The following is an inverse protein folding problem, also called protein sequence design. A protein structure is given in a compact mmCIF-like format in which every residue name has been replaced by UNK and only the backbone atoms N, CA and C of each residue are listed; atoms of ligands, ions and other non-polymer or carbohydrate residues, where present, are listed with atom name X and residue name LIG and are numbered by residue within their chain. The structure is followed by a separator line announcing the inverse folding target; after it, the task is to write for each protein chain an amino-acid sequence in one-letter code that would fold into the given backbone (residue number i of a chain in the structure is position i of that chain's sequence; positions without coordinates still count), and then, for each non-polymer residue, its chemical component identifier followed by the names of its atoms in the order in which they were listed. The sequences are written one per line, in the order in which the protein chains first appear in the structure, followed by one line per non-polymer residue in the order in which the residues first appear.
data_IF_404114247298
#
_entry.id   IF_404114247298
#
_cell.length_a   1.000
_cell.length_b   1.000
_cell.length_c   1.000
_cell.angle_alpha   90.00
_cell.angle_beta   90.00
_cell.angle_gamma   90.00
#
_symmetry.space_group_name_H-M   'P 1'
#
loop_
_entity.id
_entity.type
_entity.pdbx_description
1 polymer ?
#
# COMPACT_ATOMS: atom_id res chain seq x y z
N UNK A 1 27.32 0.17 6.29
CA UNK A 1 26.04 -0.38 5.15
C UNK A 1 25.33 -1.27 5.12
N UNK A 2 24.50 -0.33 6.84
CA UNK A 2 23.35 -0.97 7.10
C UNK A 2 22.64 -0.33 7.76
N UNK A 3 22.19 0.80 7.58
CA UNK A 3 21.35 1.73 8.05
C UNK A 3 20.61 2.38 6.80
N UNK A 4 20.37 2.50 5.65
CA UNK A 4 19.61 2.97 4.80
C UNK A 4 18.43 2.16 4.40
N UNK A 5 18.10 1.22 5.02
CA UNK A 5 17.02 0.27 4.65
C UNK A 5 16.43 -0.15 5.51
N UNK A 6 15.44 0.90 6.49
CA UNK A 6 14.68 1.04 7.59
C UNK A 6 13.61 2.10 6.81
N UNK A 7 14.09 2.98 5.84
CA UNK A 7 13.08 3.74 5.63
C UNK A 7 11.68 3.19 4.30
N UNK A 8 12.35 1.90 3.75
CA UNK A 8 11.32 1.25 2.66
C UNK A 8 10.85 0.26 3.53
N UNK A 9 9.50 0.21 4.18
CA UNK A 9 8.84 -0.43 4.36
C UNK A 9 7.66 -1.64 3.58
N UNK A 10 8.69 -2.09 3.07
CA UNK A 10 8.84 -2.72 1.60
C UNK A 10 9.21 -4.07 2.42
N UNK A 11 8.85 -5.28 2.70
CA UNK A 11 9.32 -6.18 2.53
C UNK A 11 10.12 -6.66 1.60
N UNK A 12 11.71 -6.86 1.43
CA UNK A 12 11.90 -7.69 0.71
C UNK A 12 11.07 -8.76 -0.29
N UNK A 13 11.37 -8.27 -1.62
CA UNK A 13 10.90 -9.59 -2.83
C UNK A 13 11.40 -10.82 -2.68
N UNK A 14 12.78 -10.85 -2.24
CA UNK A 14 13.60 -12.13 -1.89
C UNK A 14 13.39 -13.09 -1.02
N UNK A 15 12.92 -12.21 0.34
CA UNK A 15 12.41 -12.72 1.73
C UNK A 15 11.06 -13.24 1.70
N UNK A 16 9.55 -12.63 1.41
CA UNK A 16 8.08 -12.92 0.89
C UNK A 16 8.24 -13.91 0.06
N UNK A 17 8.72 -14.04 -1.51
CA UNK A 17 8.89 -15.44 -2.51
C UNK A 17 9.76 -16.77 -1.47
N UNK A 18 11.10 -16.12 -0.92
CA UNK A 18 11.43 -17.23 0.27
C UNK A 18 10.65 -17.63 1.06
N UNK A 19 10.14 -17.05 1.56
CA UNK A 19 9.22 -17.43 2.80
C UNK A 19 7.68 -18.61 2.00
N UNK A 20 7.73 -18.17 1.13
CA UNK A 20 6.31 -18.90 0.62
C UNK A 20 6.99 -20.63 0.21
N UNK A 21 8.11 -20.22 -0.58
CA UNK A 21 8.61 -21.67 -0.91
C UNK A 21 9.12 -22.62 0.51
N UNK A 22 9.13 -21.76 1.59
CA UNK A 22 9.88 -22.23 2.98
C UNK A 22 8.36 -22.92 3.42
N UNK A 23 7.50 -22.18 3.34
CA UNK A 23 6.26 -22.25 3.65
C UNK A 23 5.41 -23.91 2.85
N UNK A 24 5.89 -23.78 1.74
CA UNK A 24 5.31 -25.28 0.71
C UNK A 24 5.73 -26.03 1.06
N UNK A 25 7.45 -25.99 1.87
CA UNK A 25 8.30 -27.27 1.57
C UNK A 25 7.84 -27.43 3.05
N UNK A 26 7.43 -26.83 3.95
CA UNK A 26 6.88 -27.05 5.33
C UNK A 26 5.99 -27.09 5.52
N UNK A 27 4.54 -27.20 4.35
CA UNK A 27 3.78 -28.04 4.19
C UNK A 27 3.48 -29.48 3.63
N UNK A 28 4.61 -29.67 3.08
CA UNK A 28 5.00 -30.95 2.41
C UNK A 28 5.34 -31.86 3.58
N UNK A 29 6.73 -31.14 4.44
CA UNK A 29 7.38 -31.79 5.42
C UNK A 29 6.62 -32.20 7.04
N UNK A 30 5.35 -31.03 7.11
CA UNK A 30 4.28 -30.93 8.43
C UNK A 30 2.80 -30.95 7.65
N UNK A 31 2.62 -31.75 7.43
CA UNK A 31 0.94 -32.07 6.76
C UNK A 31 0.27 -31.78 7.48
N UNK A 32 0.66 -32.09 9.23
CA UNK A 32 -0.66 -31.60 10.05
C UNK A 32 -0.53 -29.81 10.34
N UNK A 33 0.08 -29.33 9.94
CA UNK A 33 -0.34 -27.69 9.58
C UNK A 33 -1.21 -27.78 9.02
N UNK A 34 -2.01 -28.31 8.13
CA UNK A 34 -3.15 -28.07 7.61
C UNK A 34 -4.11 -29.24 7.97
N UNK A 35 -4.28 -30.12 9.17
CA UNK A 35 -5.02 -30.66 9.30
C UNK A 35 -4.83 -32.00 8.71
N UNK A 36 -4.04 -32.33 7.79
CA UNK A 36 -3.80 -33.33 7.13
C UNK A 36 -3.24 -34.36 7.19
N UNK A 37 -2.99 -35.66 6.47
CA UNK A 37 -2.21 -36.55 7.26
C UNK A 37 -1.74 -37.02 6.01
N UNK A 38 -1.45 -36.51 5.13
CA UNK A 38 -1.05 -36.87 3.82
C UNK A 38 -0.08 -35.74 3.45
N UNK A 39 1.82 -36.60 3.12
CA UNK A 39 2.36 -34.74 2.43
C UNK A 39 1.89 -34.15 1.06
N UNK A 40 0.84 -35.35 -0.03
CA UNK A 40 0.66 -34.37 -0.85
C UNK A 40 -0.92 -33.27 -0.17
N UNK A 41 -1.18 -33.59 0.09
CA UNK A 41 -2.55 -32.80 1.03
C UNK A 41 -2.05 -31.36 1.85
N UNK A 42 -0.94 -31.93 2.68
CA UNK A 42 -0.43 -30.81 2.73
C UNK A 42 -0.13 -29.88 1.90
N UNK A 43 1.19 -30.27 1.37
CA UNK A 43 1.40 -29.14 -0.25
C UNK A 43 0.03 -29.09 -1.36
N UNK A 44 -1.21 -29.18 -1.31
CA UNK A 44 -1.98 -28.91 -2.27
C UNK A 44 -2.31 -27.96 -1.29
N UNK A 45 -2.78 -28.08 0.53
CA UNK A 45 -3.57 -27.02 1.03
C UNK A 45 -2.81 -26.12 1.14
N UNK A 46 -1.52 -25.86 1.21
CA UNK A 46 -0.33 -24.68 1.37
C UNK A 46 -0.45 -23.79 0.42
N UNK A 47 -0.39 -24.53 -1.24
CA UNK A 47 -0.63 -24.21 -2.28
C UNK A 47 -1.64 -23.22 -2.64
N UNK A 48 -2.39 -23.81 -2.07
CA UNK A 48 -4.10 -23.47 -2.34
C UNK A 48 -4.30 -22.04 -0.97
N UNK A 49 -3.77 -22.45 0.00
CA UNK A 49 -3.61 -21.16 0.55
C UNK A 49 -2.71 -19.84 0.28
N UNK A 50 -1.87 -20.02 -0.55
CA UNK A 50 -0.52 -19.15 -0.60
C UNK A 50 -1.22 -18.89 -1.80
N UNK A 51 -2.03 -19.49 -3.39
CA UNK A 51 -2.54 -18.97 -4.42
C UNK A 51 -4.01 -18.35 -4.29
N UNK A 52 -4.95 -18.56 -3.38
CA UNK A 52 -6.09 -18.15 -2.69
C UNK A 52 -5.39 -16.82 -1.80
N UNK A 53 -4.64 -16.43 -0.98
CA UNK A 53 -3.83 -15.10 -0.37
C UNK A 53 -3.86 -14.46 -1.23
N UNK A 54 -3.05 -14.44 -2.45
CA UNK A 54 -2.41 -13.86 -3.53
C UNK A 54 -3.24 -13.16 -3.79
N UNK A 55 -4.37 -13.94 -4.62
CA UNK A 55 -5.48 -13.47 -5.47
C UNK A 55 -6.50 -12.88 -4.81
N UNK A 56 -7.20 -13.54 -3.58
CA UNK A 56 -7.90 -12.61 -2.86
C UNK A 56 -7.40 -11.07 -2.81
N UNK A 57 -5.99 -10.97 -1.91
CA UNK A 57 -5.24 -9.76 -1.39
C UNK A 57 -5.16 -8.39 -2.75
N UNK A 58 -4.37 -8.99 -3.95
CA UNK A 58 -4.35 -8.75 -5.37
C UNK A 58 -5.60 -8.08 -5.91
N UNK A 59 -7.02 -8.70 -5.90
CA UNK A 59 -8.07 -8.64 -6.06
C UNK A 59 -8.71 -6.92 -4.78
N UNK A 60 -8.52 -7.13 -4.04
CA UNK A 60 -9.00 -5.99 -3.10
C UNK A 60 -7.74 -4.66 -3.45
N UNK A 61 -6.48 -5.35 -3.73
CA UNK A 61 -6.04 -4.08 -4.15
C UNK A 61 -6.58 -3.73 -5.61
N UNK A 62 -6.70 -4.26 -6.68
CA UNK A 62 -6.94 -4.00 -7.87
C UNK A 62 -8.29 -3.31 -7.72
N UNK A 63 -9.43 -3.74 -6.78
CA UNK A 63 -11.04 -2.86 -6.52
C UNK A 63 -10.50 -1.57 -5.70
N UNK A 64 -9.76 -1.46 -4.80
CA UNK A 64 -9.44 -0.47 -4.29
C UNK A 64 -8.86 0.93 -4.99
N UNK A 65 -8.03 0.62 -6.37
CA UNK A 65 -7.13 1.03 -7.18
C UNK A 65 -8.13 1.81 -7.82
N UNK A 66 -9.11 0.85 -8.99
CA UNK A 66 -10.54 0.81 -9.40
C UNK A 66 -11.08 2.00 -9.02
N UNK A 67 -11.55 2.18 -7.26
CA UNK A 67 -12.15 2.99 -6.37
C UNK A 67 -11.95 4.25 -6.12
N UNK A 68 -10.10 4.59 -6.48
CA UNK A 68 -9.67 5.58 -5.22
C UNK A 68 -7.98 6.03 -5.86
N UNK A 69 -7.85 5.05 -6.90
CA UNK A 69 -6.41 4.82 -8.09
C UNK A 69 -6.11 6.32 -8.09
N UNK A 70 -6.86 7.64 -8.24
CA UNK A 70 -6.30 9.33 -8.54
C UNK A 70 -7.31 9.94 -7.40
N UNK A 71 -6.58 10.56 -7.18
CA UNK A 71 -7.00 12.16 -6.56
C UNK A 71 -6.81 13.23 -7.24
N UNK A 72 -8.10 13.81 -7.66
CA UNK A 72 -7.94 14.77 -8.96
C UNK A 72 -8.86 16.25 -8.29
N UNK A 73 -7.41 17.23 -8.07
CA UNK A 73 -7.92 18.28 -7.40
C UNK A 73 -8.92 19.11 -9.32
N UNK A 74 -9.86 20.01 -9.89
CA UNK A 74 -10.48 20.26 -10.18
C UNK A 74 -10.61 21.79 -9.31
N UNK A 75 -10.72 23.29 -9.98
CA UNK A 75 -11.27 24.18 -9.47
C UNK A 75 -11.27 25.00 -10.74
N UNK A 76 -12.80 25.46 -10.51
CA UNK A 76 -13.11 26.51 -11.72
C UNK A 76 -12.30 28.11 -11.21
N UNK A 77 -11.28 28.78 -10.15
CA UNK A 77 -10.82 29.11 -9.46
C UNK A 77 -8.83 29.18 -10.11
N UNK A 78 -8.36 29.71 -10.05
CA UNK A 78 -6.90 29.29 -10.28
C UNK A 78 -6.40 29.01 -8.43
N UNK A 79 -5.61 27.73 -8.49
CA UNK A 79 -5.46 27.23 -7.43
C UNK A 79 -3.71 27.65 -6.95
N UNK A 80 -3.15 27.80 -5.74
CA UNK A 80 -1.87 28.12 -5.50
C UNK A 80 -0.77 26.41 -6.03
N UNK A 81 -0.20 26.13 -6.47
CA UNK A 81 1.22 25.20 -6.64
C UNK A 81 2.42 25.41 -6.20
N UNK A 82 2.83 24.63 -5.45
CA UNK A 82 4.77 25.01 -5.21
C UNK A 82 4.84 23.59 -4.89
N UNK A 83 6.44 23.75 -5.19
CA UNK A 83 7.18 22.02 -5.22
C UNK A 83 8.28 22.84 -4.57
N UNK A 84 8.32 22.86 -3.09
CA UNK A 84 9.48 23.61 -1.98
C UNK A 84 9.91 22.32 -1.14
N UNK A 85 11.42 22.39 -0.79
CA UNK A 85 11.97 22.00 0.19
C UNK A 85 12.56 23.23 1.45
N UNK A 86 12.07 22.98 2.60
CA UNK A 86 11.87 23.68 3.52
C UNK A 86 13.49 23.58 4.11
N UNK A 87 13.77 22.34 4.42
CA UNK A 87 15.37 22.03 4.81
C UNK A 87 15.81 20.82 4.13
N UNK A 88 16.86 21.23 3.63
CA UNK A 88 18.08 20.36 3.13
C UNK A 88 18.08 18.64 3.39
N UNK A 89 17.78 18.77 4.80
CA UNK A 89 17.77 17.21 5.44
C UNK A 89 16.33 16.50 5.31
N UNK A 90 15.13 17.42 4.68
CA UNK A 90 14.02 16.79 4.25
C UNK A 90 13.60 16.75 3.03
N UNK A 91 12.83 15.51 3.09
CA UNK A 91 12.15 15.50 1.85
C UNK A 91 11.04 16.32 0.91
N UNK A 92 11.06 16.93 -0.53
CA UNK A 92 10.44 17.92 -0.95
C UNK A 92 8.81 18.05 -0.49
N UNK A 93 8.13 19.29 -0.25
CA UNK A 93 7.00 18.54 -0.46
C UNK A 93 5.80 20.05 -1.61
N UNK A 94 4.70 18.88 -1.68
CA UNK A 94 3.80 19.29 -2.65
C UNK A 94 2.41 20.14 -2.40
N UNK A 95 2.31 21.36 -2.55
CA UNK A 95 1.08 21.94 -2.10
C UNK A 95 0.35 22.19 -3.23
N UNK A 96 -1.12 22.07 -3.09
CA UNK A 96 -1.92 21.96 -4.36
C UNK A 96 -3.23 22.41 -3.46
N UNK A 97 -3.17 24.34 -3.50
CA UNK A 97 -4.49 24.83 -2.62
C UNK A 97 -3.60 24.74 -1.38
N UNK A 98 -5.09 24.48 -1.15
CA UNK A 98 -5.17 24.18 0.42
C UNK A 98 -4.14 22.95 1.23
N UNK A 99 -4.26 21.75 -0.05
CA UNK A 99 -3.68 20.52 0.57
C UNK A 99 -2.27 20.48 0.66
N UNK A 100 -1.19 19.86 1.12
CA UNK A 100 -0.17 19.32 1.69
C UNK A 100 0.27 17.89 0.80
N UNK A 101 0.91 17.83 0.25
CA UNK A 101 1.18 16.41 -0.26
C UNK A 101 2.88 15.89 0.71
N UNK A 102 3.56 14.74 1.01
CA UNK A 102 4.60 14.20 1.24
C UNK A 102 5.11 13.86 -0.25
N UNK A 103 6.43 14.17 -0.28
CA UNK A 103 7.38 13.81 -1.70
C UNK A 103 6.67 12.31 -1.96
N UNK A 104 7.12 11.43 -1.00
CA UNK A 104 7.15 9.57 -1.19
C UNK A 104 5.41 9.35 -0.94
N UNK A 105 4.49 10.33 -0.23
CA UNK A 105 3.65 9.53 -0.49
C UNK A 105 3.20 9.55 -2.20
N UNK A 106 3.59 10.73 -2.90
CA UNK A 106 3.17 11.00 -4.55
C UNK A 106 3.97 10.16 -4.93
N UNK A 107 5.07 9.93 -4.81
CA UNK A 107 6.00 9.16 -5.70
C UNK A 107 6.51 8.07 -4.96
N UNK A 108 5.40 6.83 -4.55
CA UNK A 108 5.68 5.56 -3.72
C UNK A 108 6.31 4.78 -5.34
N UNK A 109 5.59 4.68 -6.07
CA UNK A 109 6.14 3.73 -7.12
C UNK A 109 7.14 4.64 -8.27
N UNK A 110 8.20 3.73 -9.00
CA UNK A 110 8.78 3.79 -10.20
C UNK A 110 7.70 4.43 -11.42
N UNK A 111 7.95 5.67 -11.67
CA UNK A 111 6.96 5.44 -12.83
C UNK A 111 5.75 6.35 -12.53
N UNK A 112 5.34 6.24 -11.37
CA UNK A 112 4.43 7.68 -10.85
C UNK A 112 4.72 9.11 -11.46
N UNK A 113 3.39 9.29 -11.72
CA UNK A 113 3.79 11.00 -12.27
C UNK A 113 2.35 11.75 -11.21
N UNK A 114 2.93 13.07 -11.32
CA UNK A 114 1.75 14.23 -10.62
C UNK A 114 1.67 14.93 -12.24
N UNK A 115 0.40 14.72 -12.65
CA UNK A 115 0.03 15.85 -13.35
C UNK A 115 -0.57 17.25 -13.35
N UNK A 116 0.18 18.02 -13.44
CA UNK A 116 -0.67 19.74 -13.12
C UNK A 116 -0.80 20.26 -14.17
N UNK A 117 -2.14 20.94 -14.85
CA UNK A 117 -2.68 21.87 -16.04
C UNK A 117 -1.87 23.33 -15.13
N UNK A 118 -1.20 23.73 -15.77
CA UNK A 118 -0.52 25.03 -14.67
C UNK A 118 -1.02 26.44 -15.60
N UNK A 119 -1.01 27.17 -15.00
CA UNK A 119 -1.48 28.69 -15.58
C UNK A 119 -0.75 29.13 -15.94
N UNK A 120 0.26 29.14 -14.89
CA UNK A 120 1.28 30.27 -14.77
C UNK A 120 2.14 29.30 -13.98
N UNK A 121 3.70 29.66 -13.93
CA UNK A 121 4.65 28.62 -13.78
C UNK A 121 6.18 29.07 -13.53
N UNK A 122 6.66 29.15 -12.78
CA UNK A 122 7.82 29.93 -11.94
C UNK A 122 8.86 28.81 -11.69
N UNK A 123 9.77 28.20 -12.26
CA UNK A 123 11.41 27.72 -11.82
C UNK A 123 12.51 28.30 -11.55
N UNK A 124 13.04 28.09 -9.98
CA UNK A 124 13.91 29.21 -9.55
C UNK A 124 13.39 30.56 -9.53
N UNK A 125 12.32 30.75 -9.75
CA UNK A 125 12.03 32.44 -9.61
C UNK A 125 12.08 32.57 -11.15
N UNK A 126 12.54 31.90 -12.11
CA UNK A 126 12.09 32.54 -13.79
C UNK A 126 10.93 31.78 -14.11
N UNK A 127 9.93 32.95 -14.57
CA UNK A 127 9.15 32.44 -14.98
C UNK A 127 9.03 31.88 -16.74
N UNK A 128 8.04 30.46 -16.91
CA UNK A 128 8.19 29.89 -18.00
C UNK A 128 6.57 29.56 -18.91
N UNK A 129 6.92 29.88 -19.90
CA UNK A 129 5.51 29.23 -20.40
C UNK A 129 5.20 27.76 -20.04
N UNK A 130 4.06 27.18 -19.58
CA UNK A 130 3.82 25.47 -19.79
C UNK A 130 2.41 25.69 -21.03
N UNK A 131 2.66 24.22 -21.54
CA UNK A 131 1.75 23.70 -22.19
C UNK A 131 1.74 22.49 -21.62
N UNK A 132 2.05 22.02 -21.09
CA UNK A 132 2.75 20.52 -19.99
C UNK A 132 3.15 20.61 -19.13
N UNK A 133 2.79 20.22 -17.90
CA UNK A 133 3.97 20.06 -16.56
C UNK A 133 3.18 18.31 -16.12
N UNK A 134 4.91 17.67 -16.29
CA UNK A 134 4.85 16.37 -15.70
C UNK A 134 5.86 16.21 -14.39
N UNK A 135 5.41 16.16 -13.14
CA UNK A 135 6.39 16.20 -12.58
C UNK A 135 6.69 14.37 -11.82
N UNK A 136 7.91 13.64 -11.79
CA UNK A 136 8.21 12.41 -11.45
C UNK A 136 9.24 12.34 -10.05
N UNK A 137 9.94 11.00 -10.16
CA UNK A 137 10.19 11.33 -9.00
C UNK A 137 11.89 11.82 -8.63
N UNK A 138 12.46 11.40 -9.70
CA UNK A 138 13.86 12.23 -10.25
C UNK A 138 13.71 13.44 -11.03
N UNK A 139 12.67 14.08 -12.17
CA UNK A 139 12.92 14.40 -12.88
C UNK A 139 11.41 15.73 -12.62
N UNK A 140 11.73 16.40 -13.56
CA UNK A 140 10.18 17.47 -13.87
C UNK A 140 10.50 17.36 -15.49
N UNK A 141 9.13 17.22 -15.83
CA UNK A 141 9.23 17.19 -17.82
C UNK A 141 7.98 18.61 -18.15
N UNK A 142 8.65 19.61 -18.66
CA UNK A 142 8.23 20.78 -19.14
C UNK A 142 7.94 20.79 -20.38
N UNK A 143 7.15 21.03 -21.32
CA UNK A 143 7.05 20.96 -22.48
C UNK A 143 7.55 20.37 -23.32
N UNK A 144 7.66 18.54 -22.95
CA UNK A 144 8.47 17.68 -23.21
C UNK A 144 9.75 17.85 -23.29
N UNK A 145 10.17 18.83 -22.51
CA UNK A 145 11.78 19.16 -21.98
C UNK A 145 12.23 18.36 -20.59
N UNK A 146 12.68 17.53 -20.60
CA UNK A 146 13.34 17.03 -19.10
C UNK A 146 14.66 17.90 -18.40
N UNK A 147 14.26 18.06 -16.87
CA UNK A 147 15.09 19.00 -16.18
C UNK A 147 15.37 17.71 -14.78
N UNK A 148 16.70 17.56 -14.50
CA UNK A 148 16.45 16.84 -13.21
C UNK A 148 15.76 17.81 -11.63
N UNK A 149 15.31 16.84 -11.05
CA UNK A 149 15.20 17.32 -9.69
C UNK A 149 16.33 18.38 -8.95
N UNK A 150 17.58 17.94 -8.96
CA UNK A 150 18.50 18.26 -8.65
C UNK A 150 19.09 19.84 -8.96
N UNK A 151 18.69 20.12 -10.12
CA UNK A 151 18.81 21.52 -10.94
C UNK A 151 17.28 22.17 -10.46
N UNK A 152 16.65 21.76 -9.70
CA UNK A 152 15.12 22.77 -9.27
C UNK A 152 15.05 23.05 -8.23
N UNK A 153 15.53 24.28 -7.85
CA UNK A 153 15.44 24.87 -6.00
C UNK A 153 13.89 24.51 -5.89
N UNK A 154 13.42 25.40 -6.18
CA UNK A 154 11.93 25.95 -6.28
C UNK A 154 10.84 25.91 -7.72
N UNK A 155 9.71 25.17 -7.24
CA UNK A 155 8.90 25.28 -8.39
C UNK A 155 7.55 25.75 -7.58
N UNK A 156 7.12 26.87 -8.22
CA UNK A 156 5.85 27.49 -7.80
C UNK A 156 4.87 28.11 -8.95
N UNK A 157 3.74 28.32 -8.84
CA UNK A 157 2.95 28.44 -10.35
C UNK A 157 1.13 28.74 -9.23
N UNK A 158 0.18 28.99 -10.28
CA UNK A 158 -0.80 28.57 -10.23
C UNK A 158 -1.67 27.15 -11.21
N UNK A 159 -2.64 26.64 -10.85
CA UNK A 159 -3.24 25.08 -11.24
C UNK A 159 -4.63 25.27 -11.21
N UNK A 160 -5.27 24.88 -12.47
CA UNK A 160 -6.69 24.72 -12.48
C UNK A 160 -7.11 23.22 -12.04
N UNK A 161 -6.03 22.25 -12.59
CA UNK A 161 -6.20 20.93 -12.73
C UNK A 161 -4.50 20.05 -11.94
N UNK A 162 -5.18 19.32 -10.86
CA UNK A 162 -3.59 18.65 -10.56
C UNK A 162 -4.57 16.99 -10.08
N UNK A 163 -3.71 15.91 -11.13
CA UNK A 163 -3.63 14.59 -10.63
C UNK A 163 -2.88 13.72 -9.91
N UNK A 164 -3.43 13.75 -8.69
CA UNK A 164 -2.48 13.21 -7.70
C UNK A 164 -2.65 11.36 -7.64
N UNK A 165 -1.54 10.38 -8.05
CA UNK A 165 -1.41 9.20 -7.88
C UNK A 165 -1.47 8.48 -6.48
N UNK A 166 -2.71 7.95 -6.23
CA UNK A 166 -2.74 7.24 -5.08
C UNK A 166 -2.61 6.22 -4.56
N UNK A 167 -2.13 5.26 -4.21
CA UNK A 167 -1.85 4.22 -3.47
C UNK A 167 -2.82 3.79 -2.81
N UNK A 168 -3.44 2.44 -2.90
CA UNK A 168 -4.74 2.27 -1.77
C UNK A 168 -3.94 1.13 -0.71
N UNK A 169 -2.48 0.29 -1.41
CA UNK A 169 -1.87 -0.43 -0.07
C UNK A 169 -0.94 -1.51 -1.43
N UNK A 170 0.85 -1.39 -0.80
CA UNK A 170 1.77 -2.17 -1.30
C UNK A 170 1.25 -3.72 -1.54
N UNK A 171 2.43 -3.63 -2.34
CA UNK A 171 2.32 -5.29 -3.17
C UNK A 171 2.93 -6.19 -2.39
N UNK A 172 3.73 -5.80 -1.78
CA UNK A 172 4.61 -6.22 -0.29
C UNK A 172 3.45 -7.38 0.07
N UNK A 173 2.30 -7.05 1.00
CA UNK A 173 1.55 -7.17 1.88
C UNK A 173 0.57 -8.21 0.99
N UNK A 174 0.18 -8.52 -0.50
CA UNK A 174 0.04 -9.33 -1.17
C UNK A 174 1.07 -10.75 -1.13
N UNK A 175 2.36 -10.92 -0.91
CA UNK A 175 3.24 -11.60 -0.82
C UNK A 175 2.96 -12.59 0.26
N UNK A 176 3.04 -11.05 1.20
CA UNK A 176 3.35 -11.70 2.49
C UNK A 176 1.73 -12.35 2.91
N UNK A 177 0.68 -12.18 2.43
CA UNK A 177 -0.30 -13.11 2.58
C UNK A 177 -0.51 -14.07 1.92
N UNK A 178 0.67 -14.10 0.62
CA UNK A 178 0.18 -15.57 -0.07
C UNK A 178 1.23 -16.52 0.88
N UNK A 179 2.79 -15.75 1.45
CA UNK A 179 3.12 -16.37 2.07
C UNK A 179 2.96 -17.29 3.47
N UNK A 180 1.46 -16.78 4.78
CA UNK A 180 0.97 -16.77 5.30
C UNK A 180 0.16 -17.99 5.21
N UNK A 181 -0.56 -18.00 3.81
CA UNK A 181 -1.33 -18.78 3.46
C UNK A 181 -0.98 -20.18 3.01
N UNK A 182 0.68 -20.03 2.51
CA UNK A 182 1.48 -21.09 2.09
C UNK A 182 1.78 -21.96 4.04
N UNK A 183 1.94 -21.38 4.81
CA UNK A 183 1.96 -21.91 6.08
C UNK A 183 0.80 -22.33 6.92
N UNK A 184 -0.22 -21.65 7.10
CA UNK A 184 -1.30 -21.94 7.17
C UNK A 184 -2.76 -21.50 7.01
N UNK A 185 -2.66 -22.30 5.50
CA UNK A 185 -3.90 -22.93 5.02
C UNK A 185 -4.84 -21.49 4.60
N UNK A 186 -5.95 -21.61 3.82
CA UNK A 186 -6.68 -20.43 2.99
C UNK A 186 -7.69 -20.29 4.42
N UNK A 187 -7.62 -21.02 5.36
CA UNK A 187 -8.94 -20.61 6.25
C UNK A 187 -8.28 -19.59 7.34
N UNK A 188 -7.01 -19.51 7.35
CA UNK A 188 -5.96 -18.65 8.14
C UNK A 188 -6.19 -17.18 7.07
N UNK A 189 -6.05 -17.59 5.92
CA UNK A 189 -6.02 -15.87 4.61
C UNK A 189 -6.87 -15.90 4.94
N UNK A 190 -8.38 -16.44 4.85
CA UNK A 190 -9.64 -15.43 4.68
C UNK A 190 -10.12 -14.82 6.08
N UNK A 191 -9.53 -14.98 7.46
CA UNK A 191 -9.25 -14.84 8.76
C UNK A 191 -8.24 -13.65 8.75
N UNK A 192 -7.09 -14.12 8.52
CA UNK A 192 -5.85 -12.83 8.60
C UNK A 192 -6.57 -11.34 7.79
N UNK A 193 -7.04 -11.74 6.70
CA UNK A 193 -7.61 -10.29 5.53
C UNK A 193 -8.62 -9.87 6.59
N UNK A 194 -9.24 -10.39 7.55
CA UNK A 194 -10.32 -9.80 7.82
C UNK A 194 -10.33 -9.39 9.36
N UNK A 195 -9.60 -9.95 10.04
CA UNK A 195 -8.85 -9.26 11.19
C UNK A 195 -7.50 -8.38 11.05
N UNK A 196 -7.20 -8.44 9.89
CA UNK A 196 -6.08 -6.75 9.89
C UNK A 196 -7.45 -5.92 8.88
N UNK A 197 -7.71 -5.56 8.49
CA UNK A 197 -9.24 -5.01 8.02
C UNK A 197 -9.75 -4.37 9.06
N UNK A 198 -10.32 -5.12 10.36
CA UNK A 198 -11.02 -4.83 11.50
C UNK A 198 -10.02 -3.63 12.33
N UNK A 199 -8.75 -4.61 12.52
CA UNK A 199 -7.76 -3.86 12.96
C UNK A 199 -7.26 -2.54 12.27
N UNK A 200 -7.13 -2.32 10.92
CA UNK A 200 -6.98 -0.85 10.35
C UNK A 200 -7.88 -0.34 10.70
N UNK A 201 -9.19 -0.51 10.76
CA UNK A 201 -10.42 0.57 10.74
C UNK A 201 -10.29 0.85 12.16
N UNK A 202 -10.26 0.43 13.20
CA UNK A 202 -9.92 0.10 14.72
C UNK A 202 -8.73 1.49 14.95
N UNK A 203 -7.85 1.05 14.13
CA UNK A 203 -6.99 2.33 14.77
C UNK A 203 -6.79 3.60 14.02
N UNK A 204 -7.12 3.24 12.44
CA UNK A 204 -7.49 4.47 11.80
C UNK A 204 -8.52 5.26 12.40
N UNK A 205 -9.81 5.22 12.99
CA UNK A 205 -10.79 5.62 13.68
C UNK A 205 -10.31 6.18 14.73
N UNK A 206 -9.52 5.79 15.61
CA UNK A 206 -8.20 5.95 17.12
C UNK A 206 -8.04 7.15 16.00
N UNK A 207 -7.25 7.71 15.55
CA UNK A 207 -6.08 8.23 14.98
C UNK A 207 -6.92 9.67 14.68
N UNK A 208 -7.92 9.23 13.92
CA UNK A 208 -8.64 10.33 13.35
C UNK A 208 -9.66 10.99 14.53
N UNK A 209 -9.53 10.46 15.93
CA UNK A 209 -9.92 11.03 16.41
C UNK A 209 -8.91 11.69 17.78
N UNK A 210 -7.93 11.13 17.76
CA UNK A 210 -6.79 11.46 18.60
C UNK A 210 -5.74 12.89 17.83
N UNK A 211 -5.48 12.67 17.04
CA UNK A 211 -4.61 13.39 16.08
C UNK A 211 -5.37 14.65 14.95
N UNK A 212 -6.08 14.69 15.07
CA UNK A 212 -6.54 15.82 14.05
C UNK A 212 -5.89 15.64 12.44
N UNK A 213 -6.36 16.34 11.48
CA UNK A 213 -6.19 16.01 10.28
C UNK A 213 -4.60 15.69 10.10
N UNK A 214 -3.67 16.19 10.53
CA UNK A 214 -1.91 16.35 10.31
C UNK A 214 -1.77 14.71 10.61
N UNK A 215 -1.83 13.57 11.36
CA UNK A 215 -1.75 12.44 11.23
C UNK A 215 -2.32 11.29 10.68
N UNK A 216 -2.47 11.70 9.63
CA UNK A 216 -3.33 10.76 7.97
C UNK A 216 -1.68 10.17 7.62
N UNK A 217 -0.99 9.58 8.38
CA UNK A 217 0.56 8.44 7.26
C UNK A 217 -0.62 7.59 6.99
N UNK A 218 -0.11 6.81 5.97
CA UNK A 218 -1.00 5.34 5.15
C UNK A 218 -0.55 4.61 6.36
N UNK A 219 -1.11 3.92 7.18
CA UNK A 219 -1.09 3.06 7.95
C UNK A 219 -0.58 1.41 6.76
N UNK A 220 0.84 1.39 7.46
CA UNK A 220 1.11 -0.14 6.58
C UNK A 220 -0.41 -0.80 7.19
N UNK A 221 -0.28 -1.73 5.97
CA UNK A 221 -1.75 -3.38 6.06
C UNK A 221 -0.54 -4.32 6.66
N UNK A 222 0.70 -4.62 6.20
CA UNK A 222 1.60 -5.60 6.67
C UNK A 222 1.61 -6.12 8.40
N UNK A 223 1.83 -5.13 8.98
CA UNK A 223 1.55 -5.55 10.41
C UNK A 223 0.31 -5.95 11.06
N UNK A 224 -0.74 -5.79 10.41
CA UNK A 224 -2.48 -5.98 11.11
C UNK A 224 -2.16 -7.60 10.05
N UNK A 225 -1.47 -7.69 8.92
CA UNK A 225 -1.95 -9.17 8.40
C UNK A 225 -1.14 -9.68 9.57
N UNK A 226 0.23 -9.47 10.20
CA UNK A 226 0.93 -10.51 10.88
C UNK A 226 0.26 -10.63 12.12
N UNK A 227 -0.32 -9.32 12.62
CA UNK A 227 -1.06 -9.96 14.28
C UNK A 227 -2.20 -10.59 13.56
N UNK A 228 -3.24 -10.65 12.75
CA UNK A 228 -4.00 -11.43 12.36
C UNK A 228 -3.74 -13.08 11.97
N UNK A 229 -2.28 -13.01 11.38
CA UNK A 229 -1.90 -14.96 11.63
C UNK A 229 -1.17 -14.89 12.78
N UNK A 230 -0.75 -14.32 13.88
CA UNK A 230 -0.53 -14.45 15.18
C UNK A 230 -1.50 -15.20 15.42
N UNK A 231 -2.74 -14.40 15.16
CA UNK A 231 -3.70 -14.78 16.74
C UNK A 231 -4.25 -16.11 15.77
N UNK A 232 -4.21 -16.55 14.57
CA UNK A 232 -4.65 -17.48 14.01
C UNK A 232 -4.25 -18.64 14.53
N UNK A 233 -2.42 -18.63 14.59
CA UNK A 233 -2.00 -19.50 15.29
C UNK A 233 -2.06 -19.90 16.69
N UNK A 234 -2.62 -19.40 17.55
CA UNK A 234 -3.13 -19.92 18.94
C UNK A 234 -4.44 -20.22 18.81
N UNK A 235 -5.71 -19.75 17.84
CA UNK A 235 -6.66 -19.33 18.47
C UNK A 235 -7.66 -20.17 17.40
N UNK A 236 -6.94 -20.65 15.91
CA UNK A 236 -7.64 -21.10 14.57
C UNK A 236 -8.57 -22.16 14.59
N UNK A 237 -7.90 -22.85 15.48
CA UNK A 237 -8.99 -24.21 15.33
C UNK A 237 -10.24 -24.06 16.35
N UNK A 238 -10.04 -23.09 17.55
CA UNK A 238 -11.42 -22.80 18.14
C UNK A 238 -12.29 -22.08 16.98
N UNK A 239 -11.40 -21.25 16.43
CA UNK A 239 -12.37 -20.08 15.23
C UNK A 239 -13.07 -20.50 14.27
N UNK A 240 -11.95 -21.90 14.08
CA UNK A 240 -12.75 -22.71 13.09
C UNK A 240 -13.86 -23.49 13.15
N UNK A 241 -14.11 -24.03 14.35
CA UNK A 241 -15.02 -25.17 15.18
C UNK A 241 -15.92 -24.22 15.26
N UNK A 242 -15.81 -23.08 15.74
CA UNK A 242 -17.17 -21.56 16.06
C UNK A 242 -17.91 -21.61 14.94
N UNK A 243 -16.66 -21.01 14.13
CA UNK A 243 -17.45 -20.98 12.84
C UNK A 243 -18.69 -21.89 11.77
N UNK A 244 -17.95 -23.35 11.99
CA UNK A 244 -18.29 -24.82 11.29
C UNK A 244 -19.87 -24.75 12.31
N UNK A 245 -19.60 -24.55 13.40
CA UNK A 245 -20.82 -24.78 14.19
C UNK A 245 -21.88 -24.11 14.27
N UNK A 246 -21.39 -22.17 14.18
CA UNK A 246 -22.79 -21.64 13.50
C UNK A 246 -23.28 -21.93 12.43
N UNK A 247 -22.77 -22.29 11.34
CA UNK A 247 -23.23 -22.32 9.66
C UNK A 247 -24.32 -23.48 10.19
N UNK A 248 -23.99 -24.83 10.68
CA UNK A 248 -24.38 -25.92 10.91
C UNK A 248 -25.70 -25.63 11.51
N UNK A 249 -25.37 -24.69 12.88
CA UNK A 249 -27.21 -24.44 13.39
C UNK A 249 -27.71 -23.84 12.56
N UNK A 250 -27.26 -22.79 12.02
CA UNK A 250 -27.94 -21.76 11.04
C UNK A 250 -29.10 -22.94 9.84
N UNK A 251 -28.50 -23.93 9.35
CA UNK A 251 -28.96 -24.89 8.41
C UNK A 251 -30.00 -25.68 9.11
N UNK A 252 -30.36 -25.78 10.21
CA UNK A 252 -31.06 -26.80 11.25
C UNK A 252 -32.22 -26.10 11.73
N UNK A 253 -32.70 -24.54 11.59
CA UNK A 253 -33.63 -23.69 12.15
C UNK A 253 -34.43 -23.36 11.11
#
# INVERSE_FOLDING_TARGET
ATYIDFDHFIIPDSITLGGVVAGLIASVAFPKLHDKTSHFEGLAMGALGAAGGFVLLWLIVRAGKLMFGRIRHESEEPMDFSISQPDPEDNPKIRIGEDEYDWMEVFYRKGDKLQVELTELKINDEARKVETFEVFEDWIEVNSERLKLEDVKNVSGQCTSAVVPREAMGFGDVKFIAMIGAFLGWEAVIFTVFAASIGGAIIGLLQKWVGGEKWSRPLPFGPYLALGAFVWIFSGDAIWNWYMNLLRSGWTG
#
